data_IF_627877405221
#
_entry.id   IF_627877405221
#
_cell.length_a   1.000
_cell.length_b   1.000
_cell.length_c   1.000
_cell.angle_alpha   90.00
_cell.angle_beta   90.00
_cell.angle_gamma   90.00
#
_symmetry.space_group_name_H-M   'P 1'
#
loop_
_entity.id
_entity.type
_entity.pdbx_description
1 polymer ?
#
# COMPACT_ATOMS: atom_id res chain seq x y z
N UNK A 1 8.40 -1.36 -8.89
CA UNK A 1 9.74 -0.01 -9.30
C UNK A 1 10.52 0.79 -8.31
N UNK A 2 11.47 0.49 -8.53
CA UNK A 2 12.36 1.26 -7.16
C UNK A 2 12.84 2.53 -7.73
N UNK A 3 12.89 3.32 -6.56
CA UNK A 3 13.13 5.11 -7.27
C UNK A 3 14.72 5.24 -6.25
N UNK A 4 15.60 5.40 -6.81
CA UNK A 4 16.62 5.95 -6.04
C UNK A 4 16.17 7.93 -5.48
N UNK A 5 16.22 7.65 -4.37
CA UNK A 5 16.46 9.31 -4.11
C UNK A 5 17.78 9.45 -3.67
N UNK A 6 17.52 10.85 -4.37
CA UNK A 6 19.20 11.86 -3.98
C UNK A 6 19.46 12.06 -2.69
N UNK A 7 19.20 11.47 -1.61
CA UNK A 7 19.43 11.32 -0.29
C UNK A 7 20.01 9.73 -0.22
N UNK A 8 20.34 9.19 -0.91
CA UNK A 8 20.78 7.42 -0.99
C UNK A 8 19.60 6.27 -0.24
N UNK A 9 18.79 7.30 0.33
CA UNK A 9 17.66 6.15 0.56
C UNK A 9 16.25 5.41 -0.72
N UNK A 10 15.89 4.40 -0.85
CA UNK A 10 15.56 3.76 -2.06
C UNK A 10 13.66 3.56 -1.77
N UNK A 11 12.94 4.57 -2.33
CA UNK A 11 11.67 4.43 -2.53
C UNK A 11 11.02 2.76 -3.04
N UNK A 12 10.27 2.17 -2.68
CA UNK A 12 10.01 0.88 -2.92
C UNK A 12 8.30 1.19 -3.64
N UNK A 13 8.26 1.05 -4.95
CA UNK A 13 6.37 1.06 -5.07
C UNK A 13 6.70 -0.60 -5.75
N UNK A 14 5.89 -1.63 -4.47
CA UNK A 14 5.66 -2.87 -4.99
C UNK A 14 4.42 -3.40 -4.93
N UNK A 15 3.34 -2.34 -4.33
CA UNK A 15 2.12 -3.22 -4.05
C UNK A 15 1.58 -1.76 -3.70
N UNK A 16 0.05 -1.82 -3.33
CA UNK A 16 -0.49 -0.84 -3.38
C UNK A 16 -0.73 -0.79 -2.26
N UNK A 17 -1.40 0.43 -1.73
CA UNK A 17 -1.77 1.16 -0.62
C UNK A 17 -0.71 1.96 0.06
N UNK A 18 0.70 2.27 -0.07
CA UNK A 18 1.74 2.73 0.02
C UNK A 18 1.20 3.97 0.99
N UNK A 19 1.88 4.29 2.37
CA UNK A 19 1.27 5.08 2.63
C UNK A 19 2.62 6.41 2.30
N UNK A 20 3.21 6.72 1.25
CA UNK A 20 4.11 7.20 1.02
C UNK A 20 3.95 7.33 -0.76
N UNK A 21 2.89 6.88 -1.18
CA UNK A 21 2.57 6.87 -2.35
C UNK A 21 1.37 7.53 -2.77
N UNK A 22 1.14 8.43 -4.05
CA UNK A 22 0.01 9.24 -4.40
C UNK A 22 -0.38 9.08 -5.52
N UNK A 23 -1.49 9.94 -5.88
CA UNK A 23 -2.38 10.25 -7.12
C UNK A 23 -2.54 11.63 -7.11
N UNK A 24 -1.70 12.59 -8.31
CA UNK A 24 -2.06 14.24 -8.67
C UNK A 24 -2.71 14.16 -9.92
N UNK A 25 -3.91 14.83 -9.97
CA UNK A 25 -4.77 15.52 -10.96
C UNK A 25 -4.57 16.76 -10.66
N UNK A 26 -4.35 17.22 -12.02
CA UNK A 26 -4.46 18.99 -12.06
C UNK A 26 -5.60 19.44 -11.47
N UNK A 27 -6.01 20.55 -11.25
CA UNK A 27 -7.06 21.06 -11.02
C UNK A 27 -7.82 21.70 -12.18
N UNK A 28 -7.35 22.07 -13.37
CA UNK A 28 -7.73 22.43 -14.66
C UNK A 28 -8.27 20.84 -14.90
N UNK A 29 -8.21 19.30 -14.87
CA UNK A 29 -8.58 18.17 -14.79
C UNK A 29 -9.63 17.88 -14.10
N UNK A 30 -9.70 18.79 -12.96
CA UNK A 30 -10.42 17.74 -11.35
C UNK A 30 -11.71 17.58 -11.77
N UNK A 31 -12.99 18.07 -12.40
CA UNK A 31 -14.46 17.84 -12.89
C UNK A 31 -14.13 16.79 -14.04
N UNK A 32 -13.18 17.08 -14.94
CA UNK A 32 -13.65 15.71 -16.36
C UNK A 32 -13.03 14.62 -15.90
N UNK A 33 -12.09 14.93 -14.57
CA UNK A 33 -11.58 13.36 -13.63
C UNK A 33 -12.90 12.77 -12.82
N UNK A 34 -13.41 13.51 -12.63
CA UNK A 34 -14.52 13.31 -11.42
C UNK A 34 -15.94 12.60 -12.62
N UNK A 35 -16.44 13.04 -13.04
CA UNK A 35 -17.38 13.06 -14.56
C UNK A 35 -16.68 11.54 -14.97
N UNK A 36 -15.51 11.27 -15.30
CA UNK A 36 -14.82 10.48 -15.91
C UNK A 36 -15.68 8.77 -15.15
N UNK A 37 -14.99 9.35 -13.53
CA UNK A 37 -15.47 8.02 -12.98
C UNK A 37 -16.91 7.29 -12.26
N UNK A 38 -17.94 8.49 -12.55
CA UNK A 38 -18.85 8.51 -12.55
C UNK A 38 -20.00 7.26 -13.62
N UNK A 39 -19.24 7.97 -14.74
CA UNK A 39 -19.93 7.58 -16.17
C UNK A 39 -19.33 6.12 -16.76
N UNK A 40 -17.93 5.67 -16.58
CA UNK A 40 -17.80 4.76 -16.62
C UNK A 40 -17.05 3.86 -15.88
N UNK A 41 -17.48 4.11 -14.45
CA UNK A 41 -17.16 2.78 -13.44
C UNK A 41 -16.23 2.46 -13.17
N UNK A 42 -14.75 3.24 -14.13
CA UNK A 42 -13.82 3.42 -13.75
C UNK A 42 -12.91 4.78 -14.07
N UNK A 43 -12.02 4.63 -13.05
CA UNK A 43 -11.04 6.08 -13.23
C UNK A 43 -10.05 6.02 -14.61
N UNK A 44 -10.43 7.24 -15.25
CA UNK A 44 -9.55 7.97 -16.19
C UNK A 44 -8.25 7.93 -15.71
N UNK A 45 -7.46 7.14 -16.12
CA UNK A 45 -6.10 7.32 -15.67
C UNK A 45 -5.12 8.10 -16.45
N UNK A 46 -5.69 9.19 -17.78
CA UNK A 46 -5.23 9.79 -18.49
C UNK A 46 -4.76 11.00 -17.52
N UNK A 47 -5.50 11.43 -17.02
CA UNK A 47 -5.87 12.69 -15.60
C UNK A 47 -4.66 12.53 -14.59
N UNK A 48 -4.45 11.27 -14.38
CA UNK A 48 -3.65 10.47 -13.05
C UNK A 48 -2.10 10.43 -13.08
N UNK A 49 -1.61 11.23 -12.77
CA UNK A 49 0.05 11.24 -12.13
C UNK A 49 0.56 10.77 -10.78
N UNK A 50 1.45 10.02 -10.62
CA UNK A 50 1.64 9.09 -9.38
C UNK A 50 2.72 10.02 -8.93
N UNK A 51 2.68 9.95 -7.56
CA UNK A 51 3.59 11.03 -6.32
C UNK A 51 3.78 9.67 -5.58
N UNK A 52 5.09 9.94 -5.14
CA UNK A 52 6.22 9.27 -4.31
C UNK A 52 7.01 9.84 -3.51
N UNK A 53 6.56 9.96 -1.95
CA UNK A 53 7.72 10.47 -0.89
C UNK A 53 8.39 10.02 -0.57
N UNK A 54 9.89 10.22 -0.10
CA UNK A 54 10.74 9.61 0.16
C UNK A 54 10.97 9.90 2.25
N UNK A 55 10.71 8.57 2.31
CA UNK A 55 10.45 8.77 4.25
C UNK A 55 11.80 9.16 5.14
N UNK A 56 13.02 9.04 4.57
CA UNK A 56 14.12 9.74 4.92
C UNK A 56 14.26 10.68 4.84
N UNK A 57 13.95 11.37 3.87
CA UNK A 57 14.41 13.13 3.91
C UNK A 57 13.05 13.99 2.94
N UNK A 58 12.18 13.46 2.99
CA UNK A 58 10.71 14.37 2.57
C UNK A 58 10.92 14.76 1.20
N UNK A 59 11.26 14.14 0.18
CA UNK A 59 11.73 14.82 -1.14
C UNK A 59 10.46 14.03 -1.58
N UNK A 60 9.64 14.68 -2.50
CA UNK A 60 8.62 14.27 -3.12
C UNK A 60 8.67 14.26 -4.98
N UNK A 61 8.37 13.38 -5.55
CA UNK A 61 8.88 12.58 -6.89
C UNK A 61 7.50 12.34 -7.45
N UNK A 62 7.15 13.09 -8.57
CA UNK A 62 5.78 13.38 -9.41
C UNK A 62 6.15 12.58 -10.81
N UNK A 63 5.47 12.15 -10.97
CA UNK A 63 5.29 11.66 -12.71
C UNK A 63 5.32 13.06 -13.73
N UNK A 64 5.40 13.45 -14.79
CA UNK A 64 5.17 14.14 -15.76
C UNK A 64 4.42 13.55 -16.68
N UNK A 65 3.59 14.49 -17.72
CA UNK A 65 3.13 13.47 -18.65
C UNK A 65 3.66 12.58 -19.79
N UNK A 66 4.72 12.70 -19.70
CA UNK A 66 6.38 11.47 -20.32
C UNK A 66 6.61 10.48 -19.60
N UNK A 67 6.21 10.61 -18.31
CA UNK A 67 6.71 9.48 -17.24
C UNK A 67 7.87 9.56 -16.90
N UNK A 68 8.27 11.06 -16.96
CA UNK A 68 9.72 11.30 -16.07
C UNK A 68 9.28 11.79 -14.82
N UNK A 69 10.53 11.44 -13.58
CA UNK A 69 10.13 11.33 -12.65
C UNK A 69 10.78 12.81 -12.12
N UNK A 70 10.06 13.99 -12.05
CA UNK A 70 10.39 15.68 -11.16
C UNK A 70 10.40 15.53 -9.76
N UNK A 71 11.45 16.23 -9.28
CA UNK A 71 11.78 16.08 -7.70
C UNK A 71 11.64 17.23 -7.01
N UNK A 72 10.56 17.38 -6.05
CA UNK A 72 10.38 18.84 -5.58
C UNK A 72 11.20 18.42 -4.02
N UNK A 73 11.66 19.72 -3.60
CA UNK A 73 12.32 19.52 -2.35
C UNK A 73 11.51 20.21 -1.60
N UNK A 74 11.30 19.50 -0.25
CA UNK A 74 11.03 19.92 1.20
C UNK A 74 11.61 21.17 1.69
N UNK A 75 10.91 22.17 1.56
CA UNK A 75 12.08 23.84 2.76
C UNK A 75 11.64 22.89 3.97
N UNK A 76 10.81 22.39 4.43
CA UNK A 76 10.90 21.48 6.18
C UNK A 76 12.50 20.68 6.49
N UNK A 77 13.12 21.31 7.59
CA UNK A 77 13.81 20.23 7.60
C UNK A 77 13.68 18.97 8.15
N UNK A 78 12.79 19.05 9.08
CA UNK A 78 12.20 17.24 9.37
C UNK A 78 11.31 16.86 7.93
N UNK A 79 11.35 15.22 7.42
CA UNK A 79 10.43 14.94 6.96
C UNK A 79 8.99 15.23 7.57
N UNK A 80 7.69 15.60 6.29
CA UNK A 80 6.92 15.57 7.15
C UNK A 80 5.23 14.49 6.11
N UNK A 81 4.62 14.12 6.19
CA UNK A 81 4.39 12.86 5.91
C UNK A 81 2.91 13.44 4.56
N UNK A 82 3.44 13.90 3.93
CA UNK A 82 2.33 14.86 3.17
C UNK A 82 1.40 13.77 2.29
N UNK A 83 1.98 12.60 1.67
CA UNK A 83 1.24 11.62 1.11
C UNK A 83 0.34 10.79 2.08
N UNK A 84 0.89 10.56 3.25
CA UNK A 84 0.00 9.58 4.17
C UNK A 84 -1.72 9.69 4.53
N UNK A 85 -2.43 8.98 4.44
CA UNK A 85 -3.93 9.21 5.07
C UNK A 85 -4.43 10.09 5.93
N UNK A 86 -4.88 11.17 5.65
CA UNK A 86 -5.87 11.81 6.45
C UNK A 86 -6.49 11.00 7.19
N UNK A 87 -6.89 9.78 7.29
CA UNK A 87 -7.22 8.72 8.57
C UNK A 87 -6.63 8.67 9.24
N UNK A 88 -5.40 8.73 8.87
CA UNK A 88 -3.74 8.50 10.29
C UNK A 88 -4.26 6.97 10.72
N UNK A 89 -3.81 6.98 12.36
CA UNK A 89 -4.44 5.44 12.69
C UNK A 89 -5.32 4.97 12.33
N UNK A 90 -6.49 5.06 12.01
CA UNK A 90 -8.03 4.79 11.80
C UNK A 90 -7.58 4.11 9.72
N UNK A 91 -6.99 4.46 9.23
CA UNK A 91 -6.70 3.85 7.79
C UNK A 91 -6.87 2.59 7.94
N UNK A 92 -8.20 1.87 6.87
CA UNK A 92 -7.83 0.66 7.08
C UNK A 92 -7.15 -0.68 6.57
N UNK A 93 -6.39 -0.67 6.89
CA UNK A 93 -5.34 -1.91 6.25
C UNK A 93 -5.91 -2.86 5.50
N UNK A 94 -5.01 -3.43 3.97
CA UNK A 94 -5.28 -4.71 3.74
C UNK A 94 -4.15 -5.97 5.06
N UNK A 95 -4.96 -7.14 5.42
CA UNK A 95 -4.12 -8.39 5.86
C UNK A 95 -3.81 -9.45 4.55
N UNK A 96 -2.42 -9.93 4.69
CA UNK A 96 -1.86 -10.94 3.56
C UNK A 96 -1.31 -11.85 3.68
N UNK A 97 -1.83 -12.56 4.16
CA UNK A 97 -1.27 -14.16 4.60
C UNK A 97 -0.46 -14.92 3.42
N UNK A 98 0.32 -15.31 2.92
CA UNK A 98 0.84 -16.22 2.10
C UNK A 98 1.32 -17.67 3.01
N UNK A 99 1.36 -18.46 2.16
CA UNK A 99 2.08 -19.69 2.43
C UNK A 99 2.90 -20.56 1.03
N UNK A 100 3.75 -20.94 1.19
CA UNK A 100 4.25 -21.61 0.01
C UNK A 100 5.15 -23.20 0.25
N UNK A 101 5.32 -24.15 0.23
CA UNK A 101 5.81 -25.16 0.55
C UNK A 101 7.34 -25.31 -0.81
N UNK A 102 7.56 -24.41 -1.70
CA UNK A 102 8.40 -24.33 -2.38
C UNK A 102 8.94 -22.70 -2.35
N UNK A 103 10.05 -22.11 -1.00
CA UNK A 103 10.00 -20.85 -1.58
C UNK A 103 11.36 -20.62 -2.09
N UNK A 104 11.30 -19.75 -2.67
CA UNK A 104 12.69 -19.62 -3.61
C UNK A 104 14.02 -19.69 -2.23
N UNK A 105 15.17 -19.61 -3.09
CA UNK A 105 16.27 -20.18 -2.05
C UNK A 105 16.59 -18.14 -1.45
N UNK A 106 16.28 -18.64 0.25
CA UNK A 106 16.46 -17.50 1.41
C UNK A 106 15.37 -16.76 1.72
N UNK A 107 14.21 -17.40 0.84
CA UNK A 107 13.21 -16.69 0.83
C UNK A 107 12.26 -17.82 2.40
N UNK A 108 11.58 -17.52 3.22
CA UNK A 108 10.71 -17.60 4.00
C UNK A 108 9.33 -18.85 3.47
N UNK A 109 8.94 -19.70 3.93
CA UNK A 109 7.79 -20.57 3.30
C UNK A 109 6.44 -19.34 4.06
N UNK A 110 6.15 -19.18 4.88
CA UNK A 110 5.15 -18.01 5.51
C UNK A 110 5.49 -17.06 5.52
N UNK A 111 4.38 -15.89 4.86
CA UNK A 111 4.31 -14.58 5.29
C UNK A 111 3.54 -13.94 5.62
N UNK A 112 3.37 -12.91 6.46
CA UNK A 112 2.64 -12.00 7.33
C UNK A 112 2.63 -10.90 7.01
N UNK A 113 1.58 -10.06 6.52
CA UNK A 113 1.47 -8.59 5.98
C UNK A 113 0.22 -7.82 6.33
N UNK A 114 0.41 -6.64 7.13
CA UNK A 114 -0.30 -5.94 7.20
C UNK A 114 0.30 -4.51 7.50
N UNK A 115 0.16 -3.44 6.96
CA UNK A 115 0.46 -1.94 6.98
C UNK A 115 -0.60 -0.60 7.79
N UNK A 116 -1.16 -1.12 8.77
CA UNK A 116 -2.01 -0.29 9.25
C UNK A 116 -1.42 -0.05 10.76
N UNK A 117 -1.92 0.58 11.86
CA UNK A 117 -1.46 1.12 13.03
C UNK A 117 -1.65 -0.01 14.16
N UNK A 118 -1.82 -1.07 13.87
CA UNK A 118 -1.76 -2.11 14.25
C UNK A 118 -0.76 -3.38 13.60
N UNK A 119 -0.39 -3.12 12.26
CA UNK A 119 -0.36 -4.22 11.09
C UNK A 119 1.36 -5.12 11.91
N UNK A 120 1.48 -5.97 10.68
CA UNK A 120 2.91 -6.76 11.51
C UNK A 120 3.79 -6.88 9.60
N UNK A 121 4.82 -7.23 9.67
CA UNK A 121 5.60 -8.07 8.76
C UNK A 121 6.29 -9.17 8.97
N UNK A 122 5.74 -9.96 9.04
CA UNK A 122 6.61 -11.49 10.10
C UNK A 122 6.66 -12.51 8.91
N UNK A 123 7.84 -13.72 9.30
CA UNK A 123 8.00 -14.70 8.62
C UNK A 123 7.64 -15.74 8.91
N UNK A 124 7.00 -16.89 8.42
CA UNK A 124 6.90 -18.12 9.78
C UNK A 124 7.29 -19.24 8.89
N UNK A 125 7.59 -20.42 9.37
CA UNK A 125 8.69 -21.86 8.59
C UNK A 125 7.49 -22.73 9.04
N UNK A 126 6.15 -22.99 9.56
CA UNK A 126 5.36 -23.33 10.02
C UNK A 126 3.83 -22.90 9.30
N UNK A 127 2.79 -23.54 8.67
CA UNK A 127 1.86 -23.57 8.09
C UNK A 127 0.60 -23.17 9.27
N UNK A 128 0.83 -23.69 10.33
CA UNK A 128 -0.31 -23.79 11.53
C UNK A 128 0.24 -22.39 12.05
N UNK A 129 1.37 -22.05 12.09
CA UNK A 129 2.27 -20.97 12.72
C UNK A 129 1.58 -19.31 12.18
N UNK A 130 2.04 -19.64 10.93
CA UNK A 130 1.23 -18.09 10.26
C UNK A 130 -0.63 -18.58 10.40
N UNK A 131 -1.34 -19.54 10.27
CA UNK A 131 -2.41 -19.66 9.56
C UNK A 131 -3.08 -19.12 11.40
N UNK A 132 -2.51 -19.34 11.96
CA UNK A 132 -2.84 -18.81 13.66
C UNK A 132 -2.98 -17.11 13.51
N UNK A 133 -1.51 -17.07 13.42
CA UNK A 133 -1.44 -15.68 13.54
C UNK A 133 -2.34 -14.77 12.86
N UNK A 134 -2.26 -15.35 11.49
CA UNK A 134 -3.74 -14.46 10.54
C UNK A 134 -4.78 -14.44 10.79
N UNK A 135 -5.45 -15.26 11.31
CA UNK A 135 -6.62 -15.42 12.06
C UNK A 135 -6.72 -14.78 12.93
N UNK A 136 -5.93 -14.75 14.55
CA UNK A 136 -5.63 -13.73 15.31
C UNK A 136 -5.89 -12.20 15.09
N UNK A 137 -4.47 -12.12 14.18
CA UNK A 137 -5.02 -10.87 13.72
C UNK A 137 -6.30 -10.16 12.57
N UNK A 138 -6.26 -11.03 12.26
CA UNK A 138 -7.65 -11.22 10.97
C UNK A 138 -8.77 -10.18 12.20
N UNK A 139 -9.10 -10.97 12.92
CA UNK A 139 -10.33 -11.27 14.33
C UNK A 139 -10.31 -9.66 15.03
N UNK A 140 -8.71 -9.44 15.74
CA UNK A 140 -8.30 -8.36 16.14
C UNK A 140 -8.58 -6.92 15.20
N UNK A 141 -8.23 -7.04 14.11
CA UNK A 141 -8.42 -5.80 12.98
C UNK A 141 -9.62 -5.78 12.39
N UNK A 142 -10.57 -6.93 12.42
CA UNK A 142 -11.85 -6.17 12.62
C UNK A 142 -13.03 -5.64 12.81
N UNK A 143 -12.46 -6.16 14.58
CA UNK A 143 -13.47 -5.65 15.91
C UNK A 143 -13.24 -4.23 15.89
N UNK A 144 -11.44 -3.93 15.81
CA UNK A 144 -11.03 -2.67 15.27
C UNK A 144 -11.61 -1.24 14.45
N UNK A 145 -12.57 -2.31 13.46
CA UNK A 145 -12.71 -1.46 12.12
C UNK A 145 -11.44 -0.98 11.52
N UNK A 146 -9.71 -1.69 11.90
CA UNK A 146 -9.06 -1.13 10.92
C UNK A 146 -8.33 -1.96 9.77
N UNK A 147 -9.78 -2.74 9.60
CA UNK A 147 -9.54 -3.73 8.36
C UNK A 147 -10.49 -3.30 7.13
N UNK A 148 -9.21 -3.62 5.92
CA UNK A 148 -9.99 -2.87 4.52
C UNK A 148 -10.89 -4.38 3.82
N UNK A 149 -9.17 -5.13 3.54
CA UNK A 149 -9.30 -6.74 3.21
C UNK A 149 -8.98 -7.70 3.80
N UNK A 150 -8.83 -8.75 3.96
CA UNK A 150 -8.14 -9.97 4.52
C UNK A 150 -7.77 -11.02 3.12
N UNK A 151 -6.71 -11.55 3.01
CA UNK A 151 -6.48 -12.74 2.42
C UNK A 151 -5.21 -13.56 2.54
N UNK A 152 -6.15 -14.90 2.70
CA UNK A 152 -4.68 -15.88 3.34
C UNK A 152 -4.95 -16.96 2.12
N UNK A 153 -3.89 -17.14 1.11
CA UNK A 153 -3.05 -18.24 0.48
C UNK A 153 -2.48 -19.42 0.95
N UNK A 154 -2.49 -20.52 0.52
CA UNK A 154 -1.83 -21.73 0.95
C UNK A 154 -1.62 -21.95 -0.36
N UNK A 155 -0.07 -22.39 -1.10
CA UNK A 155 0.51 -22.61 -2.69
C UNK A 155 -0.34 -23.03 -3.83
N UNK A 156 -0.97 -21.34 -3.61
CA UNK A 156 -1.42 -20.44 -4.60
C UNK A 156 -3.00 -20.74 -4.51
N UNK A 157 -3.57 -21.49 -3.13
CA UNK A 157 -4.93 -22.17 -3.11
C UNK A 157 -5.26 -21.03 -2.23
N UNK A 158 -6.71 -20.24 -2.36
CA UNK A 158 -7.35 -19.25 -1.41
C UNK A 158 -7.64 -19.83 -0.45
N UNK A 159 -7.46 -19.17 0.88
CA UNK A 159 -7.60 -20.13 1.88
C UNK A 159 -8.89 -19.45 2.58
N UNK A 160 -9.04 -18.50 2.75
CA UNK A 160 -9.85 -16.95 3.69
C UNK A 160 -10.09 -16.13 2.16
N UNK A 161 -10.92 -15.49 1.74
CA UNK A 161 -10.66 -13.72 1.69
C UNK A 161 -11.95 -13.29 2.24
N UNK A 162 -12.30 -12.37 2.63
CA UNK A 162 -12.71 -11.03 3.56
C UNK A 162 -12.37 -9.53 2.20
N UNK A 163 -13.85 -9.15 2.50
CA UNK A 163 -13.55 -7.67 2.06
C UNK A 163 -14.41 -6.65 3.06
N UNK A 164 -14.27 -5.78 3.28
CA UNK A 164 -15.02 -4.84 3.75
C UNK A 164 -16.36 -4.15 2.79
N UNK A 165 -17.56 -4.84 2.78
CA UNK A 165 -18.53 -4.08 1.87
C UNK A 165 -19.08 -3.00 1.85
N UNK A 166 -18.83 -2.78 3.43
CA UNK A 166 -19.34 -1.47 4.01
C UNK A 166 -18.92 -0.19 2.98
N UNK A 167 -19.12 0.19 1.83
CA UNK A 167 -18.93 1.42 1.42
C UNK A 167 -19.42 2.52 1.82
#
# INVERSE_FOLDING_TARGET
>A
MKIRCNCGAVIVDQTDYLANKGHLVADEDWEDFAESSESRGELDQSFVRQCYQCTSCGRLYVDDHDRRLLAFLPEAAVPQPALKSIKGALWKAPLIGRWTTAPLPGESKGSLYCKGANGVVERYDTWEALEHAYFALFYRLKELGLLRSALLHNDGKQVHVWADTDR
#
